data_IF_368697271052
#
_entry.id   IF_368697271052
#
_cell.length_a   1.000
_cell.length_b   1.000
_cell.length_c   1.000
_cell.angle_alpha   90.00
_cell.angle_beta   90.00
_cell.angle_gamma   90.00
#
_symmetry.space_group_name_H-M   'P 1'
#
loop_
_entity.id
_entity.type
_entity.pdbx_description
1 polymer ?
#
# COMPACT_ATOMS: atom_id res chain seq x y z
N UNK A 1 -14.93 0.25 9.86
CA UNK A 1 -14.18 0.61 10.38
C UNK A 1 -13.57 -0.33 11.01
N UNK A 2 -12.30 -0.31 11.25
CA UNK A 2 -11.96 -1.60 11.47
C UNK A 2 -11.55 -1.56 13.27
N UNK A 3 -12.11 -2.68 14.07
CA UNK A 3 -12.59 -3.23 15.10
C UNK A 3 -11.07 -2.77 16.26
N UNK A 4 -11.51 -2.91 17.35
CA UNK A 4 -10.06 -2.75 18.06
C UNK A 4 -9.33 -3.81 18.59
N UNK A 5 -9.51 -5.38 18.26
CA UNK A 5 -9.05 -6.63 18.07
C UNK A 5 -7.95 -6.05 16.56
N UNK A 6 -8.81 -5.92 15.75
CA UNK A 6 -8.21 -5.47 14.42
C UNK A 6 -6.78 -4.65 14.60
N UNK A 7 -7.55 -2.96 15.02
CA UNK A 7 -6.03 -2.26 15.14
C UNK A 7 -4.77 -2.79 16.66
N UNK A 8 -4.93 -3.93 17.31
CA UNK A 8 -4.16 -3.93 17.97
C UNK A 8 -3.30 -5.22 17.27
N UNK A 9 -3.96 -6.39 16.34
CA UNK A 9 -3.42 -7.31 15.00
C UNK A 9 -2.52 -6.06 14.32
N UNK A 10 -2.62 -4.89 14.05
CA UNK A 10 -2.40 -4.54 12.88
C UNK A 10 -0.88 -3.44 13.37
N UNK A 11 -0.62 -3.00 14.88
CA UNK A 11 0.07 -2.75 15.63
C UNK A 11 0.88 -3.47 15.67
N UNK A 12 0.71 -4.68 16.34
CA UNK A 12 1.21 -5.82 16.51
C UNK A 12 2.21 -6.43 15.21
N UNK A 13 1.37 -6.18 13.92
CA UNK A 13 2.28 -6.75 12.61
C UNK A 13 3.32 -5.62 12.11
N UNK A 14 2.98 -4.52 11.89
CA UNK A 14 3.26 -3.50 11.64
C UNK A 14 4.98 -3.31 11.52
N UNK A 15 5.76 -3.28 12.85
CA UNK A 15 7.28 -3.14 13.49
C UNK A 15 7.49 -4.68 12.19
N UNK A 16 6.85 -5.71 12.06
CA UNK A 16 7.77 -6.96 11.41
C UNK A 16 8.04 -6.79 9.74
N UNK A 17 6.51 -6.09 9.31
CA UNK A 17 6.72 -5.98 8.09
C UNK A 17 7.32 -4.41 7.99
N UNK A 18 7.49 -3.70 8.65
CA UNK A 18 8.89 -2.77 7.76
C UNK A 18 9.92 -2.34 8.80
N UNK A 19 10.37 -4.05 9.56
CA UNK A 19 11.92 -4.08 10.07
C UNK A 19 13.14 -4.62 9.31
N UNK A 20 14.13 -3.88 9.21
CA UNK A 20 15.32 -3.98 8.25
C UNK A 20 15.56 -2.22 7.78
N UNK A 21 14.47 -2.50 6.41
CA UNK A 21 14.75 -1.30 5.68
C UNK A 21 13.47 -0.70 5.49
N UNK A 22 12.82 -0.40 6.45
CA UNK A 22 11.17 0.46 6.46
C UNK A 22 10.42 -0.44 5.61
N UNK A 23 10.27 -1.32 5.26
CA UNK A 23 9.66 -2.07 4.41
C UNK A 23 9.70 -1.66 2.92
N UNK A 24 11.00 -1.53 2.64
CA UNK A 24 11.14 -1.19 1.01
C UNK A 24 11.15 -2.95 0.70
N UNK A 25 12.00 -3.73 1.30
CA UNK A 25 11.48 -4.38 0.45
C UNK A 25 10.29 -5.42 0.33
N UNK A 26 8.92 -5.03 0.80
CA UNK A 26 7.83 -5.37 0.79
C UNK A 26 7.45 -4.73 0.07
N UNK A 27 7.79 -3.50 -0.11
CA UNK A 27 6.96 -2.49 -1.11
C UNK A 27 7.26 -3.26 -2.78
N UNK A 28 8.71 -3.97 -3.00
CA UNK A 28 9.49 -3.90 -3.83
C UNK A 28 8.82 -5.38 -4.80
N UNK A 29 8.70 -6.24 -3.56
CA UNK A 29 8.04 -7.46 -3.79
C UNK A 29 6.12 -7.67 -3.98
N UNK A 30 5.65 -6.23 -3.62
CA UNK A 30 4.20 -6.20 -4.04
C UNK A 30 4.19 -5.67 -5.41
N UNK A 31 5.36 -4.54 -5.56
CA UNK A 31 4.94 -4.23 -7.13
C UNK A 31 5.33 -5.40 -8.14
N UNK A 32 6.15 -6.40 -8.16
CA UNK A 32 6.60 -7.76 -8.75
C UNK A 32 5.78 -8.84 -8.79
N UNK A 33 4.68 -8.60 -7.55
CA UNK A 33 3.49 -9.44 -6.97
C UNK A 33 2.27 -8.87 -8.66
N UNK A 34 2.26 -7.56 -8.25
CA UNK A 34 0.86 -6.82 -8.66
C UNK A 34 1.43 -6.52 -10.62
N UNK A 35 2.50 -6.54 -11.11
CA UNK A 35 2.87 -5.93 -12.24
C UNK A 35 2.34 -7.65 -12.77
N UNK A 36 2.80 -8.48 -12.00
CA UNK A 36 2.46 -9.87 -12.57
C UNK A 36 1.93 -10.45 -12.91
N UNK A 37 0.85 -9.99 -11.71
CA UNK A 37 -1.13 -10.24 -12.26
C UNK A 37 -1.15 -9.81 -13.09
N UNK A 38 -1.18 -8.06 -13.04
CA UNK A 38 -1.71 -6.87 -13.76
C UNK A 38 -0.92 -6.32 -14.83
N UNK A 39 -0.84 -7.47 -15.73
CA UNK A 39 0.13 -6.59 -16.70
C UNK A 39 0.27 -5.61 -17.13
N UNK A 40 -0.94 -4.93 -17.24
CA UNK A 40 -0.92 -3.96 -18.04
C UNK A 40 -1.01 -2.93 -17.04
N UNK A 41 -1.05 -2.40 -16.07
CA UNK A 41 -0.63 -1.66 -14.68
C UNK A 41 0.96 -1.35 -15.30
N UNK A 42 2.00 -2.02 -15.43
CA UNK A 42 3.36 -1.85 -16.40
C UNK A 42 3.26 -0.31 -16.92
N UNK A 43 1.86 -0.31 -17.93
CA UNK A 43 1.67 1.16 -18.47
C UNK A 43 1.12 2.06 -17.90
N UNK A 44 0.43 2.45 -17.33
CA UNK A 44 -0.09 2.73 -15.84
C UNK A 44 1.27 3.63 -15.34
N UNK A 45 2.40 2.91 -14.84
CA UNK A 45 3.54 3.40 -14.39
C UNK A 45 4.67 4.08 -15.04
N UNK A 46 4.02 3.93 -16.64
CA UNK A 46 5.11 4.48 -17.60
C UNK A 46 6.79 2.76 -17.62
N UNK A 47 6.44 1.82 -17.33
CA UNK A 47 7.19 0.88 -17.54
C UNK A 47 6.94 0.25 -18.38
N UNK A 48 8.22 -0.75 -19.28
CA UNK A 48 7.97 -2.08 -19.98
C UNK A 48 8.88 -2.85 -19.94
N UNK A 49 8.67 -4.04 -20.36
CA UNK A 49 9.10 -5.01 -20.49
C UNK A 49 8.68 -6.45 -19.29
N UNK A 50 9.49 -6.83 -18.97
CA UNK A 50 9.56 -7.89 -17.77
C UNK A 50 9.33 -7.49 -16.52
N UNK A 51 8.36 -7.35 -15.53
CA UNK A 51 8.71 -6.84 -13.87
C UNK A 51 10.04 -7.40 -13.58
N UNK A 52 10.56 -8.44 -13.67
CA UNK A 52 11.55 -9.00 -12.70
C UNK A 52 12.80 -7.74 -13.65
N UNK A 53 12.97 -7.54 -14.62
CA UNK A 53 13.87 -6.13 -15.22
C UNK A 53 14.23 -4.92 -13.98
N UNK A 54 12.10 -4.68 -13.52
CA UNK A 54 12.22 -3.47 -12.42
C UNK A 54 12.73 -3.89 -11.21
N UNK A 55 13.66 -4.59 -11.07
CA UNK A 55 13.99 -5.13 -9.32
C UNK A 55 15.07 -3.85 -8.81
N UNK A 56 16.18 -3.93 -10.02
CA UNK A 56 17.13 -2.55 -9.61
C UNK A 56 17.21 -1.17 -9.96
N UNK A 57 15.45 -0.89 -10.46
CA UNK A 57 14.91 0.27 -10.57
C UNK A 57 14.80 1.27 -9.50
N UNK A 58 15.41 2.22 -8.92
CA UNK A 58 15.51 3.32 -7.83
C UNK A 58 13.95 3.76 -7.76
N UNK A 59 13.58 4.27 -9.04
CA UNK A 59 12.41 5.01 -8.73
C UNK A 59 10.86 3.83 -8.33
N UNK A 60 10.89 2.79 -8.24
CA UNK A 60 10.12 1.46 -7.91
C UNK A 60 10.12 1.45 -6.98
N UNK A 61 11.78 1.38 -6.49
CA UNK A 61 11.79 1.10 -5.26
C UNK A 61 11.49 2.00 -4.12
N UNK A 62 11.89 3.06 -4.28
CA UNK A 62 11.42 4.48 -3.84
C UNK A 62 9.95 4.75 -3.56
N UNK A 63 9.07 4.21 -4.61
CA UNK A 63 7.83 3.86 -4.63
C UNK A 63 7.63 3.16 -3.41
N UNK A 64 7.88 2.09 -3.83
CA UNK A 64 7.37 0.86 -2.61
C UNK A 64 7.80 1.49 -1.51
N UNK A 65 9.16 1.91 -0.92
CA UNK A 65 9.07 2.39 0.57
C UNK A 65 8.33 3.46 0.90
N UNK A 66 7.88 4.59 -0.33
CA UNK A 66 6.93 5.76 0.18
C UNK A 66 5.38 4.99 0.07
N UNK A 67 5.09 4.03 -0.01
CA UNK A 67 3.91 3.14 0.52
C UNK A 67 4.07 2.75 1.32
N UNK A 68 4.64 2.03 2.17
CA UNK A 68 5.14 1.62 2.90
C UNK A 68 5.35 2.88 4.74
N UNK A 69 5.83 4.04 3.99
CA UNK A 69 6.18 4.64 5.01
C UNK A 69 4.73 5.69 5.04
N UNK A 70 3.66 5.83 4.29
CA UNK A 70 2.16 6.15 4.50
C UNK A 70 1.40 5.19 5.04
N UNK A 71 1.65 3.91 4.54
CA UNK A 71 1.16 2.80 6.23
C UNK A 71 1.43 2.97 7.37
N UNK A 72 2.80 3.32 7.41
CA UNK A 72 3.34 3.81 8.89
C UNK A 72 2.56 5.12 9.28
N UNK A 73 2.51 6.00 8.73
CA UNK A 73 1.76 7.06 9.35
C UNK A 73 0.06 6.53 9.12
N UNK A 74 -0.36 6.05 8.35
CA UNK A 74 -2.13 5.37 8.56
C UNK A 74 -2.29 4.64 10.07
N UNK A 75 -1.44 3.85 10.66
CA UNK A 75 -0.64 3.15 11.71
C UNK A 75 -0.72 3.74 13.01
N UNK A 76 -0.08 4.78 12.55
CA UNK A 76 0.35 5.60 13.96
C UNK A 76 -0.73 6.43 14.18
N UNK A 77 -2.07 6.81 13.11
CA UNK A 77 -3.48 7.64 13.25
C UNK A 77 -4.16 6.53 13.45
N UNK A 78 -4.50 5.26 13.24
CA UNK A 78 -5.30 4.60 13.33
C UNK A 78 -6.13 4.49 14.91
N UNK A 79 -5.71 4.77 15.62
CA UNK A 79 -7.06 5.14 16.53
C UNK A 79 -8.02 6.68 16.46
N UNK A 80 -7.57 7.23 15.68
CA UNK A 80 -7.91 8.46 15.17
C UNK A 80 -8.12 8.67 13.74
N UNK A 81 -9.55 8.00 13.47
CA UNK A 81 -10.40 7.53 12.26
C UNK A 81 -10.45 9.07 11.30
N UNK A 82 -10.69 9.69 12.20
CA UNK A 82 -10.99 11.14 11.53
C UNK A 82 -9.39 11.75 11.00
N UNK A 83 -8.62 11.83 11.88
CA UNK A 83 -7.24 12.28 11.04
C UNK A 83 -6.98 11.59 10.33
N UNK A 84 -6.94 10.41 10.52
CA UNK A 84 -6.30 8.98 9.17
C UNK A 84 -6.79 9.45 8.32
N UNK A 85 -8.00 9.33 8.19
CA UNK A 85 -9.00 9.71 6.96
C UNK A 85 -8.68 11.47 6.46
N UNK A 86 -8.57 11.76 6.89
CA UNK A 86 -7.96 13.52 6.60
C UNK A 86 -6.62 13.45 5.75
N UNK A 87 -5.69 13.08 6.69
CA UNK A 87 -4.61 12.65 6.04
C UNK A 87 -4.55 11.90 4.36
N UNK A 88 -5.26 10.90 4.34
CA UNK A 88 -5.43 9.83 3.34
C UNK A 88 -5.96 10.75 2.26
N UNK A 89 -6.63 11.53 2.39
CA UNK A 89 -7.50 12.12 1.56
C UNK A 89 -6.98 13.42 1.13
N UNK A 90 -6.32 14.00 2.00
CA UNK A 90 -5.16 14.85 1.24
C UNK A 90 -3.98 14.53 0.60
N UNK A 91 -3.49 13.16 0.76
CA UNK A 91 -2.73 12.88 -0.32
C UNK A 91 -3.56 11.86 -1.44
N UNK A 92 -4.81 11.72 -1.58
CA UNK A 92 -5.53 11.63 -2.87
C UNK A 92 -5.57 12.46 -3.83
N UNK A 93 -5.85 13.71 -2.88
CA UNK A 93 -5.84 14.85 -3.95
C UNK A 93 -4.53 15.18 -4.46
N UNK A 94 -3.10 14.95 -4.18
CA UNK A 94 -1.73 14.92 -4.52
C UNK A 94 -2.00 13.98 -5.76
N UNK A 95 -1.97 12.82 -5.04
CA UNK A 95 -2.27 11.74 -6.77
C UNK A 95 -3.12 12.03 -7.75
N UNK A 96 -3.66 13.06 -7.93
CA UNK A 96 -4.47 14.03 -9.61
C UNK A 96 -3.03 14.42 -9.99
N UNK A 97 -2.12 14.95 -9.81
CA UNK A 97 -0.63 15.30 -10.27
C UNK A 97 0.05 14.31 -10.93
N UNK A 98 -0.59 12.61 -10.38
CA UNK A 98 0.46 11.78 -10.99
C UNK A 98 -0.06 11.17 -12.17
N UNK A 99 -1.07 11.45 -12.73
CA UNK A 99 -2.05 11.16 -14.28
C UNK A 99 -3.24 10.65 -13.52
N UNK A 100 -3.70 10.08 -14.85
CA UNK A 100 -5.06 9.18 -14.46
C UNK A 100 -5.26 7.97 -13.33
N UNK A 101 -5.13 8.18 -12.46
CA UNK A 101 -4.67 7.32 -10.93
C UNK A 101 -6.28 6.59 -10.94
N UNK A 102 -6.90 5.96 -11.59
CA UNK A 102 -8.43 5.33 -11.28
C UNK A 102 -8.14 4.81 -10.11
N UNK A 103 -9.56 4.29 -9.09
CA UNK A 103 -10.27 3.75 -8.28
C UNK A 103 -10.18 2.14 -8.36
N UNK A 104 -10.36 1.97 -9.83
CA UNK A 104 -9.84 0.07 -9.98
C UNK A 104 -8.93 -0.25 -10.09
N UNK A 105 -7.25 0.14 -9.55
CA UNK A 105 -6.43 -0.04 -10.01
C UNK A 105 -5.82 -0.37 -8.41
N UNK A 106 -6.55 -0.11 -7.01
CA UNK A 106 -6.66 -0.27 -5.78
C UNK A 106 -6.71 -1.44 -5.38
N UNK A 107 -7.91 -1.88 -5.51
CA UNK A 107 -8.10 -3.74 -4.91
C UNK A 107 -6.99 -4.63 -5.30
N UNK A 108 -6.62 -4.61 -6.51
CA UNK A 108 -5.51 -5.39 -7.33
C UNK A 108 -4.11 -5.00 -6.19
N UNK A 109 -3.46 -3.43 -6.08
CA UNK A 109 -2.39 -3.38 -5.24
C UNK A 109 -2.97 -3.97 -3.95
N UNK A 110 -4.10 -3.73 -3.35
CA UNK A 110 -4.22 -4.51 -2.14
C UNK A 110 -3.93 -5.96 -1.78
N UNK A 111 -4.76 -6.52 -2.89
CA UNK A 111 -4.02 -7.81 -3.25
C UNK A 111 -2.82 -8.36 -3.08
N UNK A 112 -1.97 -7.54 -3.76
CA UNK A 112 -0.27 -7.94 -4.12
C UNK A 112 -0.01 -7.21 -3.06
N UNK A 113 -0.06 -6.53 -1.61
CA UNK A 113 0.48 -5.70 -0.64
C UNK A 113 0.19 -6.71 0.39
N UNK A 114 -0.72 -7.64 0.79
CA UNK A 114 -1.38 -8.26 1.61
C UNK A 114 -0.19 -9.56 1.21
N UNK A 115 -0.44 -9.96 0.00
CA UNK A 115 0.64 -11.19 -0.82
C UNK A 115 2.28 -11.03 0.00
N UNK A 116 2.83 -9.74 -0.35
CA UNK A 116 3.83 -9.88 0.49
C UNK A 116 4.60 -9.66 1.67
N UNK A 117 3.27 -8.75 2.18
CA UNK A 117 3.50 -8.66 4.09
C UNK A 117 3.17 -10.06 4.28
N UNK A 118 2.72 -10.92 4.41
CA UNK A 118 2.71 -12.44 4.57
C UNK A 118 4.07 -13.14 4.44
N UNK A 119 5.09 -12.59 3.34
CA UNK A 119 6.24 -13.09 3.10
C UNK A 119 7.15 -12.59 4.47
N UNK A 120 6.74 -11.23 4.46
CA UNK A 120 7.84 -11.08 5.74
C UNK A 120 6.91 -11.47 7.30
N UNK A 121 6.36 -11.56 7.45
CA UNK A 121 5.30 -11.61 8.98
C UNK A 121 4.76 -12.79 8.70
N UNK A 122 4.92 -13.97 9.19
CA UNK A 122 4.35 -15.21 9.19
C UNK A 122 2.99 -15.31 10.12
N UNK A 123 2.80 -14.29 10.78
CA UNK A 123 1.79 -14.12 11.91
C UNK A 123 0.95 -13.47 11.54
N UNK A 124 0.43 -12.73 10.17
CA UNK A 124 -0.36 -11.67 9.51
C UNK A 124 -1.31 -11.73 9.65
N UNK A 125 -1.97 -11.32 10.55
CA UNK A 125 -3.62 -11.17 10.35
C UNK A 125 -4.34 -10.63 9.18
N UNK A 126 -4.24 -11.07 8.11
CA UNK A 126 -4.64 -11.19 6.69
C UNK A 126 -6.33 -10.34 6.80
N UNK A 127 -6.99 -10.65 7.52
CA UNK A 127 -8.43 -9.91 7.54
C UNK A 127 -8.07 -8.64 8.43
N UNK A 128 -7.40 -8.25 9.12
CA UNK A 128 -7.56 -7.06 9.81
C UNK A 128 -6.59 -6.25 8.70
N UNK A 129 -5.59 -6.46 8.23
CA UNK A 129 -4.55 -5.86 6.88
C UNK A 129 -5.81 -5.93 5.79
N UNK A 130 -6.42 -6.39 5.42
CA UNK A 130 -7.67 -6.36 4.25
C UNK A 130 -8.44 -5.01 4.74
N UNK A 131 -9.12 -5.03 5.86
CA UNK A 131 -9.88 -4.25 6.14
C UNK A 131 -9.35 -2.72 6.32
N UNK A 132 -7.90 -3.04 6.98
CA UNK A 132 -7.19 -1.53 7.35
C UNK A 132 -7.06 -1.12 5.72
N UNK A 133 -6.89 -1.92 4.98
CA UNK A 133 -6.06 -1.75 3.35
C UNK A 133 -7.30 -0.96 2.87
N UNK A 134 -8.81 -1.69 2.72
CA UNK A 134 -9.41 -1.00 2.33
C UNK A 134 -10.04 0.47 3.01
N UNK A 135 -9.97 0.79 3.75
CA UNK A 135 -10.15 1.98 4.61
C UNK A 135 -9.19 2.70 4.38
N UNK A 136 -7.79 2.51 4.14
CA UNK A 136 -7.00 3.55 3.20
C UNK A 136 -7.18 3.96 2.32
N UNK A 137 -7.20 2.94 1.53
CA UNK A 137 -7.69 3.07 -0.10
C UNK A 137 -9.15 3.88 -0.11
N UNK A 138 -9.63 3.54 0.28
CA UNK A 138 -11.37 4.80 -0.34
C UNK A 138 -11.14 5.91 0.46
N UNK A 139 -10.60 6.00 1.49
CA UNK A 139 -10.01 7.72 1.77
C UNK A 139 -8.81 8.11 0.83
N UNK A 140 -8.11 7.77 0.22
CA UNK A 140 -7.20 8.01 -1.02
C UNK A 140 -7.80 8.04 -2.36
N UNK A 141 -8.92 7.14 -2.74
CA UNK A 141 -9.79 7.32 -3.37
C UNK A 141 -10.95 8.42 -3.14
N UNK A 142 -11.67 8.73 -2.34
CA UNK A 142 -12.04 9.84 -1.98
C UNK A 142 -11.61 11.06 -2.14
N UNK A 143 -10.07 10.98 -2.57
CA UNK A 143 -9.58 12.48 -2.71
C UNK A 143 -8.98 12.57 -4.08
N UNK A 144 -9.02 11.30 -4.56
CA UNK A 144 -8.68 11.46 -6.36
C UNK A 144 -10.18 11.63 -6.44
N UNK A 145 -11.01 11.63 -5.99
CA UNK A 145 -12.65 11.74 -7.11
C UNK A 145 -12.94 13.25 -6.37
N UNK A 146 -12.22 13.80 -5.51
CA UNK A 146 -12.89 15.20 -5.56
C UNK A 146 -13.14 16.09 -6.06
#
# INVERSE_FOLDING_TARGET
MVSAAQIAAIKANFPQISSGDGGASVGLEMFMKYFTDNPSMMAVFKYTGAPESLRGNAKLQNHGKLILAQLATAVSEIDDTGKMTATLKALGVRHKGFGDIKAEYFPALGVSLLWAMEQKCAGLDKGAWAAFYKQVSDAIISGIQS
#
